data_IF_533401022932
#
_entry.id   IF_533401022932
#
_cell.length_a   1.000
_cell.length_b   1.000
_cell.length_c   1.000
_cell.angle_alpha   90.00
_cell.angle_beta   90.00
_cell.angle_gamma   90.00
#
_symmetry.space_group_name_H-M   'P 1'
#
loop_
_entity.id
_entity.type
_entity.pdbx_description
1 polymer ?
#
# COMPACT_ATOMS: atom_id res chain seq x y z
N UNK A 1 -7.68 -5.45 61.29
CA UNK A 1 -7.59 -4.40 60.46
C UNK A 1 -6.29 -3.62 59.97
N UNK A 2 -5.89 -4.28 59.06
CA UNK A 2 -4.51 -3.60 58.22
C UNK A 2 -4.58 -4.00 56.18
N UNK A 3 -5.56 -4.40 56.00
CA UNK A 3 -5.47 -4.36 54.73
C UNK A 3 -6.46 -3.07 53.74
N UNK A 4 -6.99 -2.27 55.08
CA UNK A 4 -7.62 -0.75 54.27
C UNK A 4 -6.52 -0.17 53.85
N UNK A 5 -5.64 0.44 54.85
CA UNK A 5 -4.54 0.97 55.00
C UNK A 5 -3.61 1.07 53.86
N UNK A 6 -3.36 -0.06 53.50
CA UNK A 6 -2.40 -0.22 52.47
C UNK A 6 -2.83 0.18 50.89
N UNK A 7 -3.98 -0.15 50.89
CA UNK A 7 -5.21 0.07 49.30
C UNK A 7 -5.07 1.52 49.07
N UNK A 8 -5.23 2.41 50.38
CA UNK A 8 -5.61 3.65 49.78
C UNK A 8 -4.70 4.46 50.10
N UNK A 9 -3.67 4.13 50.59
CA UNK A 9 -2.16 4.65 50.33
C UNK A 9 -1.45 4.53 48.53
N UNK A 10 -1.40 2.92 48.20
CA UNK A 10 -1.22 2.96 46.84
C UNK A 10 -2.33 3.37 45.95
N UNK A 11 -3.50 3.82 45.81
CA UNK A 11 -4.36 4.54 45.24
C UNK A 11 -3.86 5.92 45.10
N UNK A 12 -3.45 6.69 46.15
CA UNK A 12 -3.02 7.74 45.94
C UNK A 12 -1.91 8.18 45.69
N UNK A 13 -0.64 7.40 45.73
CA UNK A 13 0.14 7.28 45.35
C UNK A 13 0.74 6.99 43.79
N UNK A 14 -0.36 6.60 43.32
CA UNK A 14 -0.58 6.28 41.78
C UNK A 14 -1.11 7.50 40.79
N UNK A 15 -1.86 8.39 41.86
CA UNK A 15 -2.49 9.10 40.91
C UNK A 15 -1.56 10.51 41.13
N UNK A 16 -1.01 10.54 42.56
CA UNK A 16 0.14 11.53 42.45
C UNK A 16 1.20 11.57 41.24
N UNK A 17 2.17 10.20 40.76
CA UNK A 17 2.82 9.74 40.25
C UNK A 17 2.01 10.23 38.31
N UNK A 18 0.54 9.96 38.15
CA UNK A 18 0.01 10.28 36.96
C UNK A 18 0.10 12.02 37.01
N UNK A 19 -0.32 12.34 37.97
CA UNK A 19 -0.23 14.26 38.12
C UNK A 19 1.28 14.48 37.40
N UNK A 20 2.35 14.19 38.28
CA UNK A 20 3.96 14.22 37.71
C UNK A 20 3.85 14.12 36.30
N UNK A 21 3.66 12.74 35.83
CA UNK A 21 3.70 13.13 34.34
C UNK A 21 3.31 13.53 33.70
N UNK A 22 1.65 14.15 33.78
CA UNK A 22 0.91 14.74 33.37
C UNK A 22 1.30 16.43 33.13
N UNK A 23 1.92 16.90 34.51
CA UNK A 23 2.81 18.32 34.62
C UNK A 23 4.21 18.54 34.03
N UNK A 24 5.15 17.39 33.66
CA UNK A 24 6.07 16.78 32.76
C UNK A 24 5.97 16.69 31.72
N UNK A 25 4.71 16.84 31.03
CA UNK A 25 4.42 16.49 29.30
C UNK A 25 4.79 14.80 29.34
N UNK A 26 5.22 14.29 29.86
CA UNK A 26 4.89 12.88 29.77
C UNK A 26 4.12 12.36 29.04
N UNK A 27 3.15 12.46 28.26
CA UNK A 27 1.77 12.06 27.79
C UNK A 27 2.08 10.70 27.53
N UNK A 28 3.19 10.38 27.03
CA UNK A 28 2.95 8.94 26.47
C UNK A 28 2.95 7.85 27.65
N UNK A 29 4.01 7.84 28.56
CA UNK A 29 3.69 6.82 30.11
C UNK A 29 2.84 7.24 30.75
N UNK A 30 2.24 8.70 30.82
CA UNK A 30 0.49 8.61 31.16
C UNK A 30 -0.54 8.01 30.99
N UNK A 31 -0.43 8.00 29.20
CA UNK A 31 -1.10 7.24 28.91
C UNK A 31 -0.94 5.14 29.13
N UNK A 32 0.57 5.02 29.13
CA UNK A 32 0.84 3.28 29.68
C UNK A 32 0.39 3.27 30.69
N UNK A 33 0.03 4.14 31.38
CA UNK A 33 -0.39 3.78 32.98
C UNK A 33 -2.08 3.93 33.31
N UNK A 34 -2.83 4.49 32.15
CA UNK A 34 -3.85 4.69 32.01
C UNK A 34 -4.59 2.83 31.29
N UNK A 35 -3.81 2.91 30.28
CA UNK A 35 -3.68 1.48 29.45
C UNK A 35 -3.44 0.06 30.24
N UNK A 36 -2.85 0.22 30.84
CA UNK A 36 -2.34 -0.68 32.26
C UNK A 36 -3.49 -1.01 33.33
N UNK A 37 -4.12 0.24 33.66
CA UNK A 37 -5.26 0.45 34.65
C UNK A 37 -6.67 -0.14 33.84
N UNK A 38 -6.49 -0.26 32.50
CA UNK A 38 -7.80 -0.79 31.92
C UNK A 38 -8.51 0.57 31.45
N UNK A 39 -7.81 2.05 31.50
CA UNK A 39 -9.05 2.97 31.22
C UNK A 39 -8.10 3.53 29.66
N UNK A 40 -8.90 2.55 28.55
CA UNK A 40 -8.35 2.44 26.89
C UNK A 40 -8.54 3.69 26.39
N UNK A 41 -10.05 4.47 26.57
CA UNK A 41 -10.06 5.65 26.14
C UNK A 41 -9.04 6.82 26.01
N UNK A 42 -8.92 7.17 27.70
CA UNK A 42 -8.01 7.60 28.42
C UNK A 42 -6.58 7.85 27.83
N UNK A 43 -6.54 6.41 27.42
CA UNK A 43 -4.70 6.26 27.40
C UNK A 43 -5.18 6.59 25.79
N UNK A 44 -5.93 6.14 24.70
CA UNK A 44 -6.08 6.69 23.56
C UNK A 44 -5.63 8.43 23.27
N UNK A 45 -6.52 9.12 24.36
CA UNK A 45 -6.48 10.15 23.96
C UNK A 45 -5.07 10.86 24.42
N UNK A 46 -4.17 10.11 25.37
CA UNK A 46 -3.23 10.86 25.82
C UNK A 46 -1.97 10.79 24.95
N UNK A 47 -2.10 8.91 23.90
CA UNK A 47 -0.98 8.98 22.47
C UNK A 47 -1.47 9.80 21.48
N UNK A 48 -2.77 10.68 21.60
CA UNK A 48 -2.70 11.17 20.67
C UNK A 48 -1.94 12.48 20.88
N UNK A 49 -2.31 12.88 22.27
CA UNK A 49 -1.33 14.33 22.25
C UNK A 49 -0.11 14.34 22.32
N UNK A 50 0.26 12.85 22.75
CA UNK A 50 2.20 12.29 23.18
C UNK A 50 2.60 12.24 21.34
N UNK A 51 1.86 12.79 20.42
CA UNK A 51 2.07 12.64 19.30
C UNK A 51 2.75 11.37 18.50
N UNK A 52 2.09 9.88 19.11
CA UNK A 52 2.41 8.79 19.32
C UNK A 52 1.01 8.04 18.36
N UNK A 53 0.32 8.31 17.60
CA UNK A 53 -0.81 7.77 17.00
C UNK A 53 -0.76 6.62 16.68
N UNK A 54 0.29 6.22 16.71
CA UNK A 54 0.59 4.70 15.91
C UNK A 54 0.00 3.92 17.16
N UNK A 55 0.53 3.93 18.34
CA UNK A 55 0.02 3.63 19.32
C UNK A 55 -1.23 3.77 19.75
N UNK A 56 -2.23 4.64 20.09
CA UNK A 56 -3.35 4.63 19.67
C UNK A 56 -4.49 4.08 18.62
N UNK A 57 -3.60 4.07 17.32
CA UNK A 57 -4.45 2.80 16.49
C UNK A 57 -4.33 1.63 16.89
N UNK A 58 -3.30 0.86 17.22
CA UNK A 58 -3.18 -0.44 17.86
C UNK A 58 -4.25 -0.71 18.90
N UNK A 59 -4.06 0.40 19.76
CA UNK A 59 -5.08 0.41 20.75
C UNK A 59 -6.85 0.05 20.54
N UNK A 60 -6.23 0.84 19.09
CA UNK A 60 -7.78 1.18 18.43
C UNK A 60 -8.23 -0.34 17.85
N UNK A 61 -7.76 -0.90 17.23
CA UNK A 61 -7.80 -2.32 16.71
C UNK A 61 -7.78 -3.48 17.42
N UNK A 62 -7.41 -3.58 18.28
CA UNK A 62 -7.36 -4.45 19.67
C UNK A 62 -8.98 -4.10 20.57
N UNK A 63 -9.22 -2.98 20.82
CA UNK A 63 -10.47 -2.85 21.69
C UNK A 63 -11.59 -2.28 20.65
N UNK A 64 -11.96 -3.02 19.47
CA UNK A 64 -13.08 -2.55 18.61
C UNK A 64 -14.19 -2.49 19.55
N UNK A 65 -14.71 -2.85 20.01
CA UNK A 65 -16.00 -3.14 20.67
C UNK A 65 -16.08 -1.52 21.59
N UNK A 66 -15.38 -1.38 22.18
CA UNK A 66 -14.97 -0.10 23.38
C UNK A 66 -15.17 1.04 22.41
N UNK A 67 -14.83 1.29 20.95
CA UNK A 67 -13.96 2.30 20.60
C UNK A 67 -16.04 3.00 19.86
N UNK A 68 -15.41 3.87 19.59
CA UNK A 68 -16.54 5.23 19.00
C UNK A 68 -16.15 5.34 17.56
N UNK A 69 -16.81 5.69 16.38
CA UNK A 69 -16.37 5.57 15.47
C UNK A 69 -15.62 7.25 15.42
N UNK A 70 -16.13 8.20 15.65
CA UNK A 70 -15.71 9.50 16.24
C UNK A 70 -14.11 9.23 16.70
N UNK A 71 -13.63 8.81 17.57
CA UNK A 71 -12.64 8.87 18.35
C UNK A 71 -11.38 8.15 16.99
N UNK A 72 -12.01 6.83 16.18
CA UNK A 72 -11.23 6.05 15.26
C UNK A 72 -11.12 7.54 14.14
N UNK A 73 -12.12 8.45 13.61
CA UNK A 73 -11.50 9.30 13.23
C UNK A 73 -10.87 10.44 13.10
N UNK A 74 -10.89 10.82 14.77
CA UNK A 74 -9.35 11.39 15.32
C UNK A 74 -8.49 11.22 15.43
N UNK A 75 -8.76 9.37 15.39
CA UNK A 75 -7.19 8.53 15.49
C UNK A 75 -6.37 8.99 13.73
N UNK A 76 -7.70 8.67 13.18
CA UNK A 76 -7.10 8.45 11.75
C UNK A 76 -6.73 9.85 11.19
N UNK A 77 -7.38 11.11 11.53
CA UNK A 77 -7.11 11.69 10.93
C UNK A 77 -5.54 12.43 11.51
N UNK A 78 -5.24 12.31 13.11
CA UNK A 78 -4.12 12.15 13.81
C UNK A 78 -3.24 11.53 12.92
N UNK A 79 -3.13 10.23 12.72
CA UNK A 79 -1.88 9.46 11.79
C UNK A 79 -1.62 10.13 9.98
N UNK A 80 -2.82 10.30 9.60
CA UNK A 80 -2.59 11.62 8.29
C UNK A 80 -1.64 12.32 8.59
N UNK A 81 -1.72 13.20 9.91
CA UNK A 81 -0.93 14.20 9.94
C UNK A 81 0.57 13.77 9.97
N UNK A 82 0.59 12.74 10.73
CA UNK A 82 1.93 12.10 10.72
C UNK A 82 2.61 11.49 9.45
N UNK A 83 1.88 11.42 8.17
CA UNK A 83 1.91 10.37 7.02
C UNK A 83 1.61 9.28 7.04
N UNK A 84 1.26 8.55 8.08
CA UNK A 84 1.19 6.86 8.71
C UNK A 84 -0.24 6.56 7.61
N UNK A 85 -0.19 6.82 6.24
CA UNK A 85 -1.05 6.44 5.53
C UNK A 85 -2.09 4.74 5.63
N UNK A 86 -1.19 3.90 6.04
CA UNK A 86 -1.93 2.90 5.72
C UNK A 86 -2.50 2.09 7.09
N UNK A 87 -1.95 2.30 8.40
CA UNK A 87 -2.42 2.58 9.54
C UNK A 87 -3.71 3.28 9.58
N UNK A 88 -3.74 4.26 9.05
CA UNK A 88 -5.06 5.45 8.84
C UNK A 88 -6.41 4.33 7.93
N UNK A 89 -5.84 3.72 6.77
CA UNK A 89 -6.61 3.36 5.59
C UNK A 89 -7.16 1.84 6.87
N UNK A 90 -6.45 1.07 7.26
CA UNK A 90 -7.10 0.15 8.15
C UNK A 90 -7.73 0.60 9.30
N UNK A 91 -7.97 2.08 9.81
CA UNK A 91 -9.02 2.63 11.17
C UNK A 91 -10.44 2.72 10.07
N UNK A 92 -9.88 3.31 8.78
CA UNK A 92 -11.03 4.07 8.79
C UNK A 92 -12.25 2.62 7.86
N UNK A 93 -11.08 1.55 7.48
CA UNK A 93 -12.41 0.10 7.25
C UNK A 93 -12.78 -0.11 8.54
N UNK A 94 -12.33 0.08 9.59
CA UNK A 94 -13.03 -0.27 10.82
C UNK A 94 -14.42 0.35 11.20
N UNK A 95 -14.66 1.83 10.53
CA UNK A 95 -15.61 2.40 10.58
C UNK A 95 -16.34 2.19 9.19
N UNK A 96 -16.30 1.69 8.02
CA UNK A 96 -16.56 0.85 6.87
C UNK A 96 -16.60 2.02 6.02
N UNK A 97 -15.89 3.34 6.52
CA UNK A 97 -15.57 4.08 5.44
C UNK A 97 -14.68 3.48 4.38
N UNK A 98 -14.90 3.20 3.49
CA UNK A 98 -14.32 2.07 2.36
C UNK A 98 -13.77 3.43 1.46
N UNK A 99 -14.36 4.24 1.63
CA UNK A 99 -13.87 5.75 0.36
C UNK A 99 -12.36 6.27 0.76
N UNK A 100 -12.87 6.33 2.46
CA UNK A 100 -11.20 7.45 2.73
C UNK A 100 -10.24 6.25 2.78
N UNK A 101 -10.81 5.33 3.73
CA UNK A 101 -9.55 4.07 3.51
C UNK A 101 -9.16 3.58 2.29
N UNK A 102 -9.58 3.56 0.97
CA UNK A 102 -9.26 3.55 -0.24
C UNK A 102 -8.30 5.04 -0.82
N UNK A 103 -8.20 6.46 -0.22
CA UNK A 103 -7.56 6.98 -0.82
C UNK A 103 -6.71 7.17 0.50
N UNK A 104 -6.56 6.56 1.95
CA UNK A 104 -5.01 6.56 2.81
C UNK A 104 -4.23 5.58 1.71
N UNK A 105 -4.83 4.60 1.35
CA UNK A 105 -3.96 3.24 0.86
C UNK A 105 -2.96 3.64 -0.39
N UNK A 106 -4.35 4.29 -1.46
CA UNK A 106 -3.62 5.24 -2.44
C UNK A 106 -2.16 5.62 -2.11
N UNK A 107 -2.47 7.06 -1.33
CA UNK A 107 -1.47 7.86 -0.94
C UNK A 107 -0.52 7.46 -0.14
N UNK A 108 -0.60 6.42 0.70
CA UNK A 108 0.63 5.35 1.28
C UNK A 108 1.18 4.64 0.47
N UNK A 109 0.71 4.46 -1.15
CA UNK A 109 1.32 3.10 -1.56
C UNK A 109 0.91 2.38 -1.13
N UNK A 110 0.35 1.63 -0.48
CA UNK A 110 -0.54 0.58 -0.27
C UNK A 110 -1.18 0.06 -1.24
N UNK A 111 -0.75 -0.35 -2.10
CA UNK A 111 -1.70 -0.87 -3.20
C UNK A 111 -2.26 -2.35 -3.04
N UNK A 112 -1.07 -3.25 -2.21
CA UNK A 112 -1.67 -4.68 -2.28
C UNK A 112 -3.18 -4.32 -1.55
N UNK A 113 -3.30 -3.49 -0.18
CA UNK A 113 -4.56 -3.22 0.37
C UNK A 113 -5.65 -2.26 -0.54
N UNK A 114 -4.83 -1.64 -1.48
CA UNK A 114 -5.96 -0.88 -2.06
C UNK A 114 -6.72 -1.91 -3.13
N UNK A 115 -6.00 -2.85 -3.61
CA UNK A 115 -6.83 -3.80 -4.46
C UNK A 115 -7.16 -4.79 -3.63
N UNK A 116 -6.90 -5.25 -2.55
CA UNK A 116 -7.64 -5.91 -1.89
C UNK A 116 -9.12 -5.69 -1.46
N UNK A 117 -9.46 -4.28 -0.91
CA UNK A 117 -10.34 -3.51 -0.79
C UNK A 117 -11.25 -2.67 -1.83
N UNK A 118 -10.74 -3.29 -3.62
CA UNK A 118 -11.26 -2.50 -4.49
C UNK A 118 -12.03 -3.82 -4.77
N UNK A 119 -11.51 -4.98 -5.08
CA UNK A 119 -12.35 -6.25 -5.40
C UNK A 119 -13.19 -6.61 -4.97
N UNK A 120 -13.47 -6.39 -3.62
CA UNK A 120 -14.49 -6.35 -2.44
C UNK A 120 -15.69 -5.38 -2.90
N UNK A 121 -15.43 -3.79 -2.87
CA UNK A 121 -16.09 -2.93 -2.70
C UNK A 121 -16.39 -2.00 -3.81
N UNK A 122 -15.00 -1.70 -5.00
CA UNK A 122 -14.71 -0.76 -6.19
C UNK A 122 -14.12 -1.99 -7.17
N UNK A 123 -14.74 -3.01 -7.59
CA UNK A 123 -14.46 -3.40 -8.85
C UNK A 123 -14.36 -3.11 -9.78
N UNK A 124 -14.80 -1.69 -10.34
CA UNK A 124 -14.27 -1.00 -11.27
C UNK A 124 -12.86 -0.27 -11.63
N UNK A 125 -12.48 -0.09 -9.98
CA UNK A 125 -11.63 0.36 -10.05
C UNK A 125 -10.00 -0.29 -10.07
N UNK A 126 -10.35 -1.84 -9.75
CA UNK A 126 -9.20 -2.50 -10.08
C UNK A 126 -7.99 -2.15 -11.20
N UNK A 127 -8.55 -2.69 -12.33
CA UNK A 127 -7.75 -2.13 -13.01
C UNK A 127 -6.82 -0.87 -12.70
N UNK A 128 -7.04 0.32 -12.91
CA UNK A 128 -6.46 1.67 -12.64
C UNK A 128 -5.77 1.56 -11.26
N UNK A 129 -5.86 0.59 -10.24
CA UNK A 129 -5.18 0.29 -9.43
C UNK A 129 -3.71 -0.64 -9.59
N UNK A 130 -4.26 -1.42 -10.55
CA UNK A 130 -3.43 -2.52 -10.85
C UNK A 130 -1.96 -1.18 -11.61
N UNK A 131 -2.62 -0.81 -12.34
CA UNK A 131 -2.03 0.07 -13.28
C UNK A 131 -1.13 1.37 -12.76
N UNK A 132 -1.81 1.46 -11.58
CA UNK A 132 -0.83 2.65 -10.45
C UNK A 132 0.07 2.15 -9.52
N UNK A 133 -0.45 0.52 -9.40
CA UNK A 133 0.83 0.15 -8.58
C UNK A 133 2.18 -0.50 -9.50
N UNK A 134 1.82 -0.39 -11.05
CA UNK A 134 2.36 -0.93 -11.90
C UNK A 134 3.61 0.38 -11.83
N UNK A 135 2.95 1.55 -12.38
CA UNK A 135 3.47 2.93 -12.29
C UNK A 135 4.60 3.25 -10.85
N UNK A 136 4.23 2.49 -9.89
CA UNK A 136 4.64 3.33 -8.46
C UNK A 136 6.05 2.02 -8.99
N UNK A 137 5.75 0.80 -8.75
CA UNK A 137 7.09 0.05 -8.89
C UNK A 137 8.52 0.04 -9.88
N UNK A 138 7.81 0.80 -10.85
CA UNK A 138 8.91 1.35 -11.94
C UNK A 138 9.51 2.33 -11.68
N UNK A 139 8.80 3.33 -10.74
CA UNK A 139 9.66 4.21 -9.73
C UNK A 139 10.13 3.89 -8.98
N UNK A 140 10.16 2.84 -8.30
CA UNK A 140 11.02 2.25 -7.49
C UNK A 140 12.26 1.57 -7.68
N UNK A 141 12.19 1.24 -9.04
CA UNK A 141 13.19 0.13 -10.05
C UNK A 141 12.86 -0.94 -10.04
N UNK A 142 11.68 -2.04 -9.28
CA UNK A 142 11.31 -2.72 -9.19
C UNK A 142 10.58 -3.61 -10.49
N UNK A 143 11.26 -3.66 -11.84
CA UNK A 143 10.74 -3.48 -13.24
C UNK A 143 10.14 -5.08 -13.30
N UNK A 144 10.14 -5.89 -12.76
CA UNK A 144 9.85 -7.55 -12.63
C UNK A 144 8.30 -7.33 -12.23
N UNK A 145 8.44 -7.02 -11.19
CA UNK A 145 7.21 -7.34 -10.37
C UNK A 145 6.38 -6.39 -11.17
N UNK A 146 6.66 -4.81 -11.44
CA UNK A 146 5.70 -4.29 -12.43
C UNK A 146 4.94 -4.58 -13.68
N UNK A 147 5.97 -5.38 -14.57
CA UNK A 147 5.28 -5.93 -15.39
C UNK A 147 3.89 -6.99 -15.50
N UNK A 148 3.85 -7.66 -14.35
CA UNK A 148 2.48 -8.24 -13.98
C UNK A 148 1.35 -7.63 -13.61
N UNK A 149 1.69 -6.52 -12.82
CA UNK A 149 0.74 -5.71 -13.07
C UNK A 149 0.13 -4.77 -13.61
N UNK A 150 1.02 -4.39 -14.96
CA UNK A 150 0.73 -3.78 -16.13
C UNK A 150 -0.26 -4.61 -17.13
N UNK A 151 -0.06 -6.15 -17.25
CA UNK A 151 -0.62 -7.09 -17.76
C UNK A 151 -1.95 -7.70 -16.95
N UNK A 152 -2.17 -7.26 -15.63
CA UNK A 152 -3.41 -7.27 -15.10
C UNK A 152 -4.23 -6.40 -15.21
N UNK A 153 -4.06 -5.24 -15.57
CA UNK A 153 -4.35 -4.09 -15.89
C UNK A 153 -4.71 -3.41 -17.03
N UNK A 154 -4.41 -4.97 -17.97
CA UNK A 154 -4.82 -4.67 -20.16
C UNK A 154 -3.86 -3.14 -20.40
N UNK A 155 -2.76 -2.73 -19.50
CA UNK A 155 -1.80 -1.57 -19.90
C UNK A 155 -0.20 -2.66 -20.83
N UNK A 156 -1.11 -3.07 -21.73
CA UNK A 156 0.23 -4.12 -22.17
C UNK A 156 1.58 -3.45 -22.99
N UNK A 157 1.35 -2.34 -23.14
CA UNK A 157 2.46 -1.50 -23.89
C UNK A 157 2.98 -0.36 -22.90
N UNK A 158 2.87 -0.48 -21.51
CA UNK A 158 3.90 -0.23 -20.38
C UNK A 158 4.49 -1.14 -19.80
N UNK A 159 3.44 -2.61 -20.10
CA UNK A 159 4.56 -3.89 -19.66
C UNK A 159 5.44 -4.86 -20.50
N UNK A 160 4.82 -4.02 -21.78
CA UNK A 160 6.28 -4.44 -22.70
C UNK A 160 7.14 -3.24 -22.32
N UNK A 161 6.99 -1.96 -22.33
CA UNK A 161 8.47 -1.53 -22.06
C UNK A 161 9.35 -1.55 -21.01
N UNK A 162 8.64 -2.00 -19.68
CA UNK A 162 8.79 -2.38 -18.65
C UNK A 162 9.64 -3.39 -18.65
N UNK A 163 9.53 -4.53 -19.14
CA UNK A 163 9.73 -6.00 -19.84
C UNK A 163 11.11 -5.68 -20.48
N UNK A 164 11.15 -4.95 -21.31
CA UNK A 164 12.53 -4.57 -22.44
C UNK A 164 13.35 -3.73 -21.48
N UNK A 165 12.53 -2.92 -20.72
CA UNK A 165 13.83 -2.26 -19.40
C UNK A 165 14.73 -3.30 -18.60
N UNK A 166 13.72 -4.15 -17.92
CA UNK A 166 14.07 -5.81 -17.68
C UNK A 166 15.18 -6.50 -18.33
N UNK A 167 15.13 -6.45 -19.56
CA UNK A 167 15.60 -7.50 -20.27
C UNK A 167 15.14 -9.03 -20.45
N UNK A 168 13.73 -8.91 -20.06
CA UNK A 168 12.79 -9.95 -20.16
C UNK A 168 12.13 -10.00 -21.26
N UNK A 169 13.27 -10.48 -22.44
CA UNK A 169 12.86 -10.99 -24.03
C UNK A 169 11.83 -11.76 -24.00
N UNK A 170 11.53 -12.88 -23.25
CA UNK A 170 10.78 -14.14 -23.41
C UNK A 170 9.02 -13.61 -22.83
N UNK A 171 9.22 -12.54 -21.78
CA UNK A 171 7.99 -12.21 -21.55
C UNK A 171 7.45 -11.09 -22.55
N UNK A 172 8.40 -10.19 -23.14
CA UNK A 172 8.04 -9.25 -24.65
C UNK A 172 7.45 -10.60 -25.64
N UNK A 173 7.45 -11.23 -26.01
CA UNK A 173 7.54 -12.36 -27.11
C UNK A 173 6.23 -12.65 -26.42
N UNK A 174 5.97 -13.42 -25.39
CA UNK A 174 4.85 -13.89 -25.04
C UNK A 174 3.33 -12.83 -24.79
N UNK A 175 3.80 -11.35 -24.23
CA UNK A 175 3.20 -10.70 -24.47
C UNK A 175 2.30 -10.39 -25.66
N UNK A 176 3.25 -10.07 -26.84
CA UNK A 176 2.99 -9.56 -28.38
C UNK A 176 2.13 -10.91 -28.91
N UNK A 177 2.59 -11.85 -28.38
CA UNK A 177 1.88 -13.05 -29.14
C UNK A 177 0.32 -13.28 -29.55
N UNK A 178 0.30 -12.81 -27.52
CA UNK A 178 -1.30 -12.72 -27.36
C UNK A 178 -1.86 -11.76 -27.57
N UNK A 179 -1.55 -10.57 -28.22
CA UNK A 179 -1.87 -9.52 -28.57
C UNK A 179 -2.70 -9.56 -30.07
N UNK A 180 -3.44 -8.99 -30.48
CA UNK A 180 -4.04 -9.16 -31.87
C UNK A 180 -2.86 -8.04 -32.66
N UNK A 181 -2.28 -8.67 -33.76
CA UNK A 181 -1.20 -8.54 -34.53
C UNK A 181 -1.36 -7.05 -35.58
N UNK A 182 -2.49 -6.77 -35.50
CA UNK A 182 -3.00 -5.85 -36.36
C UNK A 182 -2.69 -4.07 -35.74
N UNK A 183 -2.57 -4.33 -34.00
CA UNK A 183 -2.53 -3.44 -33.33
C UNK A 183 -0.70 -2.98 -33.67
N UNK A 184 -1.15 -1.10 -34.08
CA UNK A 184 -0.20 -0.53 -34.94
C UNK A 184 1.12 -0.01 -33.44
N UNK A 185 0.37 0.20 -32.51
CA UNK A 185 0.88 0.57 -31.48
C UNK A 185 2.00 0.05 -31.10
N UNK A 186 1.77 -1.66 -31.20
CA UNK A 186 2.84 -2.96 -30.89
C UNK A 186 3.96 -2.96 -32.07
N UNK A 187 3.86 -2.12 -33.49
CA UNK A 187 5.03 -2.79 -34.74
C UNK A 187 6.40 -2.52 -34.07
N UNK A 188 6.66 -1.01 -33.16
CA UNK A 188 7.91 -0.56 -32.74
C UNK A 188 8.49 -1.98 -31.90
N UNK A 189 7.41 -2.63 -30.80
CA UNK A 189 8.13 -3.73 -30.27
C UNK A 189 8.52 -5.32 -30.91
N UNK A 190 8.12 -5.44 -32.46
CA UNK A 190 8.52 -6.51 -33.60
C UNK A 190 9.46 -5.82 -33.48
N UNK A 191 10.05 -5.13 -34.12
CA UNK A 191 11.54 -4.11 -34.84
C UNK A 191 12.58 -4.99 -33.24
N UNK A 192 12.26 -4.10 -32.35
CA UNK A 192 13.18 -4.22 -31.05
C UNK A 192 13.66 -5.85 -30.96
N UNK A 193 12.31 -6.27 -30.90
CA UNK A 193 12.57 -7.85 -30.42
C UNK A 193 13.20 -8.81 -31.58
N UNK A 194 13.05 -8.14 -33.16
CA UNK A 194 13.82 -8.54 -34.16
C UNK A 194 15.19 -8.59 -33.94
N UNK A 195 15.70 -6.94 -34.09
CA UNK A 195 17.00 -6.65 -33.71
C UNK A 195 17.79 -7.37 -32.32
N UNK A 196 17.50 -7.63 -31.42
CA UNK A 196 17.21 -8.31 -30.50
C UNK A 196 17.61 -10.18 -30.33
N UNK A 197 16.70 -10.26 -31.62
CA UNK A 197 17.33 -11.53 -31.73
C UNK A 197 18.22 -12.38 -33.13
N UNK A 198 18.58 -10.89 -33.52
CA UNK A 198 19.46 -11.02 -34.57
C UNK A 198 21.13 -10.40 -33.74
N UNK A 199 21.10 -10.30 -32.87
CA UNK A 199 21.84 -9.99 -32.44
C UNK A 199 22.52 -11.05 -31.08
N UNK A 200 22.02 -12.20 -31.11
CA UNK A 200 21.86 -12.62 -30.74
C UNK A 200 21.89 -14.51 -31.41
N UNK A 201 21.98 -14.23 -32.69
CA UNK A 201 22.11 -14.72 -33.91
C UNK A 201 20.78 -15.82 -34.01
N UNK A 202 19.92 -15.92 -33.61
CA UNK A 202 18.74 -16.38 -33.70
C UNK A 202 17.99 -15.66 -34.92
N UNK A 203 18.58 -16.28 -36.34
CA UNK A 203 17.83 -15.74 -37.39
C UNK A 203 15.99 -15.80 -38.14
N UNK A 204 16.40 -17.35 -37.18
CA UNK A 204 15.00 -17.99 -37.77
C UNK A 204 13.55 -16.81 -37.20
N UNK A 205 13.68 -16.63 -35.50
CA UNK A 205 12.86 -15.68 -34.87
C UNK A 205 13.24 -14.34 -35.11
N UNK A 206 14.38 -13.74 -35.83
CA UNK A 206 14.31 -11.98 -35.88
C UNK A 206 13.62 -12.41 -37.37
N UNK A 207 13.47 -13.20 -38.17
CA UNK A 207 12.86 -12.94 -39.70
C UNK A 207 10.99 -12.41 -39.15
N UNK A 208 10.50 -13.66 -38.08
CA UNK A 208 9.40 -14.08 -37.98
C UNK A 208 9.13 -12.57 -37.21
N UNK A 209 9.58 -12.24 -36.82
CA UNK A 209 9.18 -10.69 -35.95
C UNK A 209 9.19 -9.67 -37.09
N UNK A 210 10.22 -9.94 -37.83
CA UNK A 210 9.98 -8.58 -38.57
C UNK A 210 9.26 -8.78 -39.42
N UNK A 211 8.39 -9.97 -40.26
CA UNK A 211 7.66 -10.34 -41.26
C UNK A 211 6.30 -9.57 -39.76
N UNK A 212 5.92 -9.94 -38.82
CA UNK A 212 4.84 -9.39 -37.67
C UNK A 212 5.05 -8.22 -37.86
N UNK A 213 6.05 -7.65 -38.05
CA UNK A 213 6.26 -5.98 -37.46
C UNK A 213 6.46 -5.53 -39.29
N UNK A 214 5.96 -6.26 -40.53
CA UNK A 214 5.72 -6.11 -41.80
C UNK A 214 7.04 -5.07 -42.25
N UNK A 215 8.19 -5.20 -41.62
CA UNK A 215 9.25 -5.24 -42.14
C UNK A 215 10.19 -5.70 -42.77
N UNK A 216 9.44 -6.36 -44.13
CA UNK A 216 9.77 -7.23 -45.18
C UNK A 216 11.32 -6.91 -45.99
N UNK A 217 11.64 -5.79 -46.06
CA UNK A 217 12.91 -5.57 -46.20
C UNK A 217 14.03 -5.99 -45.35
N UNK A 218 13.82 -6.01 -43.89
CA UNK A 218 15.05 -6.27 -43.08
C UNK A 218 15.27 -7.87 -42.50
N UNK A 219 14.00 -8.25 -43.13
CA UNK A 219 14.00 -9.89 -42.95
C UNK A 219 14.24 -10.85 -43.71
N UNK A 220 14.82 -10.39 -44.96
CA UNK A 220 15.82 -10.99 -46.28
C UNK A 220 17.09 -10.82 -46.06
#
# INVERSE_FOLDING_TARGET
VATIKGHSSEASLRNSYYQWLLNTNQHEKAGETKEINGDYLDAISLYIKSGVPARAARLALSKRDIISADLINRIAQSLLKFELFEKAGELYELVANKSEAMKCYRKGNSFQRAVELARDSFPSDVLRLEEEWGNYLVSIHQLDNAIQHYIESGSYVKAIDAAISAQQWQKVSTILENQDGNNKDFTKYYRILAEHYLSIKKFEKAEEYFIKGSFYRQAV
#
